data_IF_639754501473
#
_entry.id   IF_639754501473
#
_cell.length_a   1.000
_cell.length_b   1.000
_cell.length_c   1.000
_cell.angle_alpha   90.00
_cell.angle_beta   90.00
_cell.angle_gamma   90.00
#
_symmetry.space_group_name_H-M   'P 1'
#
loop_
_entity.id
_entity.type
_entity.pdbx_description
1 polymer ?
#
# COMPACT_ATOMS: atom_id res chain seq x y z
N UNK A 1 11.06 18.92 16.08
CA UNK A 1 11.04 17.70 14.24
C UNK A 1 9.68 17.96 14.28
N UNK A 2 9.16 18.33 13.86
CA UNK A 2 7.67 18.48 13.36
C UNK A 2 6.74 16.84 13.43
N UNK A 3 5.85 16.98 14.37
CA UNK A 3 5.22 15.69 14.29
C UNK A 3 3.93 15.85 13.34
N UNK A 4 4.12 15.64 12.29
CA UNK A 4 3.53 15.82 10.70
C UNK A 4 2.99 13.89 11.02
N UNK A 5 1.94 14.01 11.77
CA UNK A 5 1.60 12.50 11.33
C UNK A 5 1.01 12.45 9.98
N UNK A 6 1.40 11.49 9.16
CA UNK A 6 1.03 11.16 8.35
C UNK A 6 0.09 9.74 8.27
N UNK A 7 0.60 9.23 9.32
CA UNK A 7 0.30 7.93 9.98
C UNK A 7 0.37 7.52 10.83
N UNK A 8 -0.65 6.87 11.75
CA UNK A 8 -1.21 7.15 12.57
C UNK A 8 -1.36 5.55 13.75
N UNK A 9 -1.72 4.98 14.71
CA UNK A 9 -1.79 3.31 15.31
C UNK A 9 -3.40 3.06 14.23
N UNK A 10 -4.32 3.97 14.47
CA UNK A 10 -5.23 3.39 13.65
C UNK A 10 -5.40 2.76 12.43
N UNK A 11 -3.98 3.54 11.68
CA UNK A 11 -4.08 3.18 9.99
C UNK A 11 -4.00 1.95 10.08
N UNK A 12 -3.12 0.92 11.44
CA UNK A 12 -2.48 -0.33 11.38
C UNK A 12 -4.25 -1.32 11.67
N UNK A 13 -5.29 -0.73 11.91
CA UNK A 13 -6.25 -1.52 12.08
C UNK A 13 -6.51 -1.94 10.74
N UNK A 14 -6.64 -3.48 11.47
CA UNK A 14 -7.13 -4.64 10.04
C UNK A 14 -5.78 -4.85 8.91
N UNK A 15 -4.95 -4.26 9.34
CA UNK A 15 -4.02 -4.85 8.49
C UNK A 15 -2.51 -5.92 9.26
N UNK A 16 -2.46 -5.41 9.98
CA UNK A 16 -1.55 -5.78 11.23
C UNK A 16 -1.96 -5.94 12.52
N UNK A 17 -1.53 -7.51 13.39
CA UNK A 17 -1.82 -7.72 14.23
C UNK A 17 -0.68 -6.71 15.42
N UNK A 18 -1.08 -5.40 15.35
CA UNK A 18 -0.32 -4.65 16.68
C UNK A 18 -0.63 -4.96 18.25
N UNK A 19 -0.26 -5.70 18.67
CA UNK A 19 -0.98 -6.09 20.34
C UNK A 19 -0.97 -4.80 21.20
N UNK A 20 -2.08 -4.63 21.30
CA UNK A 20 -2.65 -3.92 22.30
C UNK A 20 -1.68 -3.39 23.10
N UNK A 21 -0.25 -3.86 23.18
CA UNK A 21 0.86 -3.45 24.20
C UNK A 21 2.38 -3.29 23.32
N UNK A 22 2.03 -2.73 22.03
CA UNK A 22 2.83 -2.49 21.11
C UNK A 22 3.97 -1.20 22.11
N UNK A 23 5.06 -1.40 21.52
CA UNK A 23 6.16 -0.78 21.44
C UNK A 23 5.66 0.79 20.73
N UNK A 24 5.70 1.80 20.87
CA UNK A 24 5.08 2.87 20.23
C UNK A 24 6.67 3.83 19.55
N UNK A 25 7.83 3.29 20.47
CA UNK A 25 8.81 3.84 19.85
C UNK A 25 9.48 3.12 18.62
N UNK A 26 9.49 1.79 18.96
CA UNK A 26 9.62 1.09 17.75
C UNK A 26 8.86 1.00 16.26
N UNK A 27 8.15 1.19 16.75
CA UNK A 27 6.90 1.71 15.80
C UNK A 27 6.67 2.85 14.96
N UNK A 28 7.11 4.11 15.53
CA UNK A 28 8.12 5.10 15.03
C UNK A 28 9.35 5.25 14.33
N UNK A 29 10.37 4.26 14.60
CA UNK A 29 11.05 4.13 14.24
C UNK A 29 10.99 3.27 12.88
N UNK A 30 10.10 2.20 13.20
CA UNK A 30 9.71 1.73 11.45
C UNK A 30 9.56 2.56 10.64
N UNK A 31 8.19 3.53 11.04
CA UNK A 31 7.39 4.56 9.94
C UNK A 31 8.59 5.22 9.70
N UNK A 32 9.67 6.25 9.80
CA UNK A 32 10.74 6.74 9.55
C UNK A 32 11.38 6.01 8.83
N UNK A 33 11.23 4.53 8.60
CA UNK A 33 12.59 3.73 8.01
C UNK A 33 11.95 3.22 6.73
N UNK A 34 10.51 3.32 6.59
CA UNK A 34 9.87 2.60 5.76
C UNK A 34 9.79 3.94 4.86
N UNK A 35 8.90 4.54 5.42
CA UNK A 35 9.21 6.38 4.38
C UNK A 35 10.60 6.29 3.52
N UNK A 36 12.32 6.42 4.28
CA UNK A 36 13.01 6.70 4.00
C UNK A 36 13.42 5.76 2.85
N UNK A 37 13.41 4.21 3.39
CA UNK A 37 14.39 2.86 2.27
C UNK A 37 13.03 2.00 1.59
N UNK A 38 11.87 2.45 1.57
CA UNK A 38 10.51 1.88 1.05
C UNK A 38 10.10 2.99 -0.09
N UNK A 39 9.15 3.49 0.66
CA UNK A 39 8.36 4.79 -0.28
C UNK A 39 8.91 5.57 -0.89
N UNK A 40 10.12 6.52 -0.52
CA UNK A 40 10.37 7.45 -1.19
C UNK A 40 11.19 6.58 -2.89
N UNK A 41 12.37 5.80 -2.27
CA UNK A 41 12.67 5.03 -3.45
C UNK A 41 11.46 4.17 -4.38
N UNK A 42 10.83 4.19 -3.97
CA UNK A 42 9.12 3.22 -5.24
C UNK A 42 8.73 4.30 -5.69
N UNK A 43 8.47 5.60 -5.48
CA UNK A 43 7.71 6.15 -6.08
C UNK A 43 8.16 7.86 -6.22
N UNK A 44 9.68 7.73 -6.41
CA UNK A 44 10.47 8.86 -6.34
C UNK A 44 10.51 10.23 -4.77
N UNK A 45 11.65 11.06 -4.96
CA UNK A 45 11.70 11.87 -3.93
C UNK A 45 10.51 12.98 -4.40
N UNK A 46 10.49 13.77 -5.58
CA UNK A 46 9.65 14.94 -6.05
C UNK A 46 8.15 14.49 -5.22
N UNK A 47 7.91 13.28 -6.26
CA UNK A 47 6.18 12.76 -6.05
C UNK A 47 6.00 12.79 -4.25
N UNK A 48 6.97 11.87 -3.51
CA UNK A 48 6.59 11.88 -2.32
C UNK A 48 6.52 13.07 -1.90
N UNK A 49 7.61 14.20 -2.27
CA UNK A 49 7.44 15.33 -1.05
C UNK A 49 5.78 16.05 -1.70
N UNK A 50 5.21 15.92 -2.81
CA UNK A 50 4.34 16.43 -3.01
C UNK A 50 3.05 16.44 -2.39
N UNK A 51 3.07 14.91 -2.32
CA UNK A 51 2.37 14.03 -1.44
C UNK A 51 2.32 14.32 -0.08
N UNK A 52 3.26 14.95 0.49
CA UNK A 52 3.77 14.99 1.99
C UNK A 52 3.04 16.54 2.29
N UNK A 53 3.41 17.53 0.85
CA UNK A 53 3.36 18.61 1.50
C UNK A 53 1.27 18.61 0.98
N UNK A 54 0.80 17.77 0.79
CA UNK A 54 -0.59 17.58 0.84
C UNK A 54 -1.04 16.85 1.29
N UNK A 55 -0.87 16.07 2.31
CA UNK A 55 -1.28 14.94 2.98
C UNK A 55 -2.63 15.29 4.13
N UNK A 56 -2.05 16.13 4.39
CA UNK A 56 -3.40 17.03 5.56
C UNK A 56 -4.57 18.11 4.96
N UNK A 57 -4.30 18.44 4.02
CA UNK A 57 -5.37 19.15 3.24
C UNK A 57 -7.01 19.78 3.70
N UNK A 58 -6.94 20.80 4.52
CA UNK A 58 -8.40 20.96 4.96
C UNK A 58 -9.60 20.88 3.49
N UNK A 59 -10.68 20.31 3.93
CA UNK A 59 -11.95 20.33 2.84
C UNK A 59 -12.25 20.84 1.84
N UNK A 60 -12.00 22.52 2.55
CA UNK A 60 -12.01 23.51 1.40
C UNK A 60 -11.17 23.48 0.16
N UNK A 61 -10.00 22.79 0.55
CA UNK A 61 -8.86 22.91 -0.73
C UNK A 61 -9.14 21.88 -1.72
N UNK A 62 -8.78 22.94 -2.69
CA UNK A 62 -9.38 22.44 -4.40
C UNK A 62 -8.70 20.98 -4.43
N UNK A 63 -7.53 20.58 -4.05
CA UNK A 63 -6.51 19.64 -4.54
C UNK A 63 -7.20 18.51 -3.57
N UNK A 64 -7.73 18.74 -2.51
CA UNK A 64 -7.93 17.75 -1.41
C UNK A 64 -8.54 16.55 -1.72
N UNK A 65 -9.75 16.44 -2.72
CA UNK A 65 -10.01 15.29 -3.72
C UNK A 65 -9.22 14.71 -4.32
N UNK A 66 -8.03 15.10 -5.16
CA UNK A 66 -6.82 14.38 -5.94
C UNK A 66 -6.21 13.93 -4.98
N UNK A 67 -6.00 14.35 -4.06
CA UNK A 67 -4.74 13.55 -3.16
C UNK A 67 -5.63 12.83 -2.53
N UNK A 68 -6.74 12.89 -1.39
CA UNK A 68 -7.11 12.23 -1.27
C UNK A 68 -7.63 10.51 -1.94
N UNK A 69 -8.11 10.65 -2.56
CA UNK A 69 -8.01 9.56 -4.10
C UNK A 69 -6.60 8.79 -4.15
N UNK A 70 -5.73 9.13 -3.84
CA UNK A 70 -4.06 9.42 -3.99
C UNK A 70 -3.20 8.62 -2.94
N UNK A 71 -3.68 8.90 -1.99
CA UNK A 71 -3.35 8.36 -0.27
C UNK A 71 -4.71 7.53 0.06
N UNK A 72 -5.53 7.46 0.50
CA UNK A 72 -6.44 6.47 0.75
C UNK A 72 -7.25 5.25 -0.07
N UNK A 73 -7.07 5.48 -1.34
CA UNK A 73 -6.83 4.89 -2.69
C UNK A 73 -8.47 5.51 -3.05
N UNK A 74 -9.06 4.70 -4.33
CA UNK A 74 -10.29 4.62 -4.97
C UNK A 74 -10.31 3.76 -5.79
N UNK A 75 -11.47 3.92 -6.86
CA UNK A 75 -11.81 2.69 -7.80
C UNK A 75 -11.66 3.76 -8.75
N UNK A 76 -11.59 3.17 -9.99
CA UNK A 76 -11.61 4.27 -11.36
C UNK A 76 -11.50 3.45 -12.47
N UNK A 77 -11.60 3.94 -13.45
CA UNK A 77 -12.06 3.30 -15.02
C UNK A 77 -10.85 3.54 -15.89
N UNK A 78 -10.22 2.65 -16.02
CA UNK A 78 -9.33 2.67 -16.84
C UNK A 78 -9.81 2.87 -18.63
N UNK A 79 -8.87 3.11 -19.43
CA UNK A 79 -9.42 2.78 -21.01
C UNK A 79 -9.52 2.44 -21.72
N UNK A 80 -9.71 0.78 -21.09
CA UNK A 80 -10.46 -0.08 -21.59
C UNK A 80 -11.87 -0.22 -21.43
N UNK A 81 -12.48 0.98 -20.28
CA UNK A 81 -13.26 0.74 -19.83
C UNK A 81 -13.72 -0.60 -18.53
N UNK A 82 -12.88 -1.28 -17.80
CA UNK A 82 -12.17 -2.00 -16.80
C UNK A 82 -12.36 -1.03 -15.44
N UNK A 83 -13.11 -1.77 -14.43
CA UNK A 83 -12.63 -1.12 -13.43
C UNK A 83 -11.12 -1.44 -12.51
N UNK A 84 -10.31 -0.54 -11.87
CA UNK A 84 -9.51 -0.87 -11.48
C UNK A 84 -9.27 -0.32 -10.05
N UNK A 85 -8.62 -0.67 -9.13
CA UNK A 85 -8.69 -0.49 -7.70
C UNK A 85 -7.36 0.60 -7.35
N UNK A 86 -7.10 1.91 -7.06
CA UNK A 86 -5.66 1.87 -6.55
C UNK A 86 -5.87 1.69 -4.72
N UNK A 87 -4.90 1.12 -4.42
CA UNK A 87 -4.88 0.85 -3.12
C UNK A 87 -4.63 2.01 -2.03
N UNK A 88 -4.24 2.72 -2.28
CA UNK A 88 -3.63 4.39 -2.07
C UNK A 88 -2.36 4.10 -1.40
N UNK A 89 -1.26 5.40 -0.96
CA UNK A 89 0.03 5.54 -0.91
C UNK A 89 0.29 4.98 0.84
N UNK A 90 -0.75 5.53 1.63
CA UNK A 90 -1.40 5.05 2.53
C UNK A 90 -1.56 3.43 3.11
N UNK A 91 -2.10 2.71 2.09
CA UNK A 91 -1.74 0.89 2.41
C UNK A 91 -0.50 0.71 2.21
N UNK A 92 0.48 1.43 1.24
CA UNK A 92 1.68 0.83 1.21
C UNK A 92 2.61 1.12 2.17
N UNK A 93 2.57 2.11 2.68
CA UNK A 93 3.25 2.57 4.18
C UNK A 93 2.77 1.93 5.33
N UNK A 94 2.00 1.41 5.75
CA UNK A 94 1.23 0.55 6.95
C UNK A 94 2.22 -0.24 6.31
N UNK A 95 1.66 -1.13 5.36
CA UNK A 95 2.67 -2.73 4.91
C UNK A 95 4.23 -2.36 5.30
N UNK A 96 4.84 -1.70 4.52
CA UNK A 96 6.52 -1.88 4.57
C UNK A 96 6.32 -1.55 6.17
N UNK A 97 6.16 -0.48 7.12
CA UNK A 97 6.38 0.17 8.34
C UNK A 97 5.80 -1.35 9.33
N UNK A 98 4.95 -1.76 8.83
CA UNK A 98 4.57 -3.67 9.90
C UNK A 98 5.68 -4.53 9.28
N UNK A 99 6.18 -4.71 8.15
CA UNK A 99 6.94 -5.66 8.09
C UNK A 99 8.82 -5.24 8.59
N UNK A 100 9.01 -3.74 8.84
CA UNK A 100 10.07 -3.47 9.38
C UNK A 100 9.95 -3.32 11.35
N UNK A 101 8.72 -3.17 11.34
CA UNK A 101 8.30 -3.41 12.78
C UNK A 101 8.90 -4.23 12.89
N UNK A 102 8.34 -5.82 12.43
CA UNK A 102 8.33 -7.26 13.19
C UNK A 102 10.38 -7.41 13.39
N UNK A 103 10.48 -6.57 12.59
CA UNK A 103 11.98 -6.62 12.57
C UNK A 103 12.65 -6.19 13.99
N UNK A 104 12.46 -4.93 13.72
CA UNK A 104 12.99 -3.92 14.79
C UNK A 104 12.11 -4.63 16.45
N UNK A 105 10.80 -4.55 16.50
CA UNK A 105 10.69 -5.40 17.70
C UNK A 105 11.35 -6.57 18.45
N UNK A 106 11.86 -7.18 17.38
CA UNK A 106 12.12 -8.69 17.59
C UNK A 106 13.78 -8.02 19.01
N UNK A 107 14.50 -7.36 18.65
CA UNK A 107 15.21 -6.93 19.35
C UNK A 107 15.20 -5.94 20.60
N UNK A 108 15.85 -5.85 21.82
CA UNK A 108 16.14 -4.76 22.39
C UNK A 108 17.63 -4.29 22.77
N UNK A 109 17.76 -3.06 22.49
CA UNK A 109 19.59 -2.57 22.73
C UNK A 109 19.33 -2.43 24.22
N UNK A 110 20.48 -2.69 25.04
CA UNK A 110 20.77 -2.81 26.15
C UNK A 110 22.07 -2.65 26.54
N UNK A 111 22.96 -1.54 27.80
CA UNK A 111 24.13 -2.10 27.68
C UNK A 111 25.04 -2.67 27.90
N UNK A 112 24.56 -3.92 28.28
CA UNK A 112 25.33 -5.05 27.72
C UNK A 112 24.92 -5.60 26.39
N UNK A 113 24.73 -4.73 25.13
CA UNK A 113 24.35 -5.69 24.08
C UNK A 113 22.78 -5.50 23.69
N UNK A 114 22.82 -5.77 22.44
CA UNK A 114 21.66 -6.05 21.63
C UNK A 114 20.90 -7.71 22.09
N UNK A 115 19.80 -7.65 22.99
CA UNK A 115 19.15 -8.61 23.23
C UNK A 115 18.22 -9.19 22.75
N UNK A 116 17.71 -10.61 22.60
CA UNK A 116 16.69 -11.00 21.64
C UNK A 116 15.33 -10.72 22.93
N UNK A 117 14.15 -10.47 22.75
CA UNK A 117 13.10 -10.80 23.22
C UNK A 117 12.95 -12.29 23.80
N UNK A 118 13.24 -12.64 25.28
CA UNK A 118 12.58 -13.95 25.37
C UNK A 118 10.77 -13.97 26.12
N UNK A 119 10.17 -15.24 26.03
CA UNK A 119 8.70 -14.91 26.30
C UNK A 119 8.89 -16.18 27.34
N UNK A 120 8.41 -15.43 28.87
CA UNK A 120 8.31 -15.97 29.88
C UNK A 120 7.09 -17.39 29.92
N UNK A 121 5.99 -17.28 29.12
CA UNK A 121 5.32 -18.42 29.13
C UNK A 121 4.48 -18.40 27.82
N UNK A 122 5.14 -18.45 26.62
CA UNK A 122 4.68 -18.86 24.98
C UNK A 122 6.03 -19.00 24.25
N UNK A 123 5.99 -19.95 23.45
CA UNK A 123 6.79 -20.24 22.22
C UNK A 123 7.01 -19.10 21.50
N UNK A 124 8.24 -18.14 21.52
CA UNK A 124 8.54 -17.54 20.86
C UNK A 124 8.56 -17.68 19.20
N UNK A 125 8.19 -17.29 18.32
CA UNK A 125 8.32 -17.01 16.77
C UNK A 125 9.74 -17.46 16.46
N UNK A 126 10.73 -17.92 15.92
CA UNK A 126 11.65 -17.68 15.68
C UNK A 126 12.10 -17.31 14.42
N UNK A 127 13.27 -16.82 14.61
CA UNK A 127 13.96 -15.77 13.23
C UNK A 127 13.52 -15.56 12.26
N UNK A 128 13.23 -17.04 11.49
CA UNK A 128 12.43 -17.34 10.61
C UNK A 128 11.49 -17.36 10.09
N UNK A 129 10.83 -17.66 10.54
CA UNK A 129 9.22 -17.36 10.99
C UNK A 129 8.78 -15.70 10.85
N UNK A 130 9.47 -14.97 11.38
CA UNK A 130 9.20 -13.18 11.46
C UNK A 130 10.02 -13.10 10.52
N UNK A 131 11.06 -13.38 9.97
CA UNK A 131 11.44 -12.73 8.45
C UNK A 131 9.98 -13.32 7.48
N UNK A 132 9.91 -14.75 7.61
CA UNK A 132 8.77 -14.87 6.82
C UNK A 132 7.39 -13.95 6.81
N UNK A 133 6.98 -13.71 7.83
CA UNK A 133 5.81 -12.94 7.87
C UNK A 133 6.30 -11.54 7.44
N UNK A 134 7.16 -11.12 7.71
CA UNK A 134 8.02 -9.43 7.20
C UNK A 134 7.66 -9.61 5.64
N UNK A 135 8.43 -10.96 4.96
CA UNK A 135 8.48 -10.56 3.49
C UNK A 135 7.06 -10.75 3.22
N UNK A 136 6.23 -11.36 4.00
CA UNK A 136 4.57 -11.54 3.30
C UNK A 136 4.22 -9.93 3.20
N UNK A 137 4.26 -9.56 4.53
CA UNK A 137 3.90 -7.82 4.32
C UNK A 137 4.65 -7.01 3.55
N UNK A 138 5.97 -7.57 3.29
CA UNK A 138 6.40 -6.42 2.13
C UNK A 138 6.19 -6.84 0.80
N UNK A 139 5.44 -7.73 0.43
CA UNK A 139 5.09 -8.09 -0.54
C UNK A 139 3.95 -8.00 -0.78
N UNK A 140 2.32 -7.49 0.59
CA UNK A 140 1.61 -7.10 0.35
C UNK A 140 1.84 -5.68 -0.09
N UNK A 141 2.49 -5.05 0.72
CA UNK A 141 3.19 -3.88 0.02
C UNK A 141 3.38 -3.40 -1.37
N UNK A 142 4.46 -4.06 -1.94
CA UNK A 142 4.72 -4.12 -3.39
C UNK A 142 3.53 -4.58 -4.18
N UNK A 143 2.30 -5.28 -3.51
CA UNK A 143 1.03 -5.49 -4.81
C UNK A 143 0.29 -3.88 -4.52
N UNK A 144 0.32 -3.64 -3.59
CA UNK A 144 -0.86 -2.23 -3.23
C UNK A 144 0.60 -0.99 -3.98
N UNK A 145 1.71 -1.06 -3.80
CA UNK A 145 2.40 -0.09 -4.65
C UNK A 145 1.98 -0.69 -6.51
N UNK A 146 1.95 -1.66 -6.93
CA UNK A 146 1.64 -1.81 -8.05
C UNK A 146 0.79 -1.11 -8.35
N UNK A 147 -0.57 -1.21 -7.66
CA UNK A 147 -1.82 -0.36 -8.00
C UNK A 147 -1.87 0.94 -7.84
N UNK A 148 -1.06 1.28 -6.90
CA UNK A 148 -0.93 3.17 -7.14
C UNK A 148 0.23 3.18 -8.67
N UNK A 149 1.21 2.89 -8.70
CA UNK A 149 1.63 2.68 -9.84
C UNK A 149 0.83 2.57 -10.85
N UNK A 150 -0.32 1.90 -10.90
CA UNK A 150 -0.70 2.06 -12.23
C UNK A 150 -2.22 3.39 -12.19
N UNK A 151 -2.40 3.49 -11.19
CA UNK A 151 -3.28 5.31 -11.39
C UNK A 151 -2.40 6.15 -11.28
N UNK A 152 -1.13 6.13 -10.99
CA UNK A 152 0.00 7.48 -11.43
C UNK A 152 -0.30 6.96 -12.99
N UNK A 153 0.22 6.27 -13.35
CA UNK A 153 0.26 6.01 -15.08
C UNK A 153 -0.38 6.64 -15.82
N UNK A 154 -1.84 5.90 -15.25
CA UNK A 154 -3.15 6.52 -16.00
C UNK A 154 -3.48 7.93 -15.71
N UNK A 155 -3.19 8.45 -14.35
CA UNK A 155 -3.45 10.02 -14.40
C UNK A 155 -2.67 10.70 -14.18
N UNK A 156 -1.53 10.73 -15.25
CA UNK A 156 -0.15 11.43 -15.39
C UNK A 156 -0.77 12.71 -15.12
N UNK A 157 -1.78 13.18 -16.26
CA UNK A 157 -1.93 14.47 -16.63
C UNK A 157 -2.07 15.47 -14.97
N UNK A 158 -2.42 14.60 -14.09
CA UNK A 158 -2.54 15.27 -12.98
C UNK A 158 -1.87 14.99 -11.54
N UNK A 159 -0.38 14.06 -11.82
CA UNK A 159 0.67 14.19 -11.07
C UNK A 159 1.53 14.44 -12.14
N UNK A 160 2.44 15.26 -12.47
CA UNK A 160 3.39 15.66 -13.20
C UNK A 160 4.63 15.37 -12.77
N UNK A 161 4.84 15.61 -11.33
CA UNK A 161 5.97 15.18 -10.30
C UNK A 161 6.11 13.80 -10.50
N UNK A 162 5.35 13.17 -10.74
CA UNK A 162 5.85 11.07 -10.95
C UNK A 162 6.52 10.94 -11.94
N UNK A 163 7.76 10.35 -12.17
CA UNK A 163 8.77 9.71 -12.83
C UNK A 163 7.96 8.71 -13.73
N UNK A 164 7.64 8.80 -15.12
CA UNK A 164 6.80 7.94 -15.79
C UNK A 164 7.91 6.71 -16.54
N UNK A 165 8.86 6.56 -16.48
CA UNK A 165 10.27 5.69 -17.08
C UNK A 165 9.75 4.43 -16.67
N UNK A 166 8.49 3.97 -16.03
CA UNK A 166 8.38 2.41 -16.02
C UNK A 166 6.42 2.46 -16.54
N UNK A 167 5.96 3.38 -16.65
CA UNK A 167 4.43 3.65 -17.22
C UNK A 167 4.35 2.52 -18.58
N UNK A 168 3.74 1.41 -18.13
CA UNK A 168 3.19 0.86 -19.71
C UNK A 168 2.68 1.97 -20.47
N UNK A 169 2.92 2.34 -21.79
CA UNK A 169 2.07 3.02 -22.28
C UNK A 169 1.09 2.25 -23.11
N UNK A 170 -0.03 2.80 -23.36
CA UNK A 170 -1.23 2.72 -24.31
C UNK A 170 -0.92 1.55 -24.82
N UNK A 171 0.30 1.88 -25.61
CA UNK A 171 1.04 1.06 -27.23
C UNK A 171 1.51 -0.35 -26.86
N UNK A 172 1.35 -0.83 -25.31
CA UNK A 172 2.38 -2.06 -24.63
C UNK A 172 3.81 -1.79 -24.74
N UNK A 173 4.39 -0.19 -24.49
CA UNK A 173 5.44 -0.11 -24.42
C UNK A 173 6.14 0.42 -22.55
N UNK A 174 7.21 -0.37 -23.00
CA UNK A 174 7.55 0.50 -21.10
C UNK A 174 9.19 1.23 -21.61
N UNK A 175 8.69 2.56 -21.24
CA UNK A 175 10.14 3.43 -21.42
C UNK A 175 9.79 4.97 -22.28
N UNK A 176 11.17 5.35 -22.13
CA UNK A 176 10.99 6.94 -23.02
C UNK A 176 10.42 6.50 -24.80
N UNK A 177 9.30 6.96 -25.34
CA UNK A 177 9.18 6.81 -26.57
C UNK A 177 9.92 7.11 -27.43
N UNK A 178 10.67 6.11 -28.19
CA UNK A 178 11.09 6.20 -29.54
C UNK A 178 10.60 5.32 -30.66
N UNK A 179 8.96 5.28 -30.55
CA UNK A 179 8.41 4.80 -31.64
C UNK A 179 8.58 5.28 -33.18
N UNK A 180 9.62 4.33 -34.05
CA UNK A 180 9.98 4.15 -34.79
C UNK A 180 11.50 3.36 -35.74
N UNK A 181 11.56 2.13 -34.74
CA UNK A 181 12.67 1.62 -35.45
C UNK A 181 12.08 0.04 -34.98
N UNK A 182 11.98 -0.26 -36.27
CA UNK A 182 11.01 -2.21 -36.57
C UNK A 182 13.07 -2.86 -36.73
N UNK A 183 12.97 -3.42 -35.09
CA UNK A 183 14.37 -4.65 -35.54
C UNK A 183 13.60 -6.02 -36.22
N UNK A 184 13.88 -6.11 -37.17
CA UNK A 184 13.72 -7.58 -37.64
C UNK A 184 13.98 -8.49 -36.32
N UNK A 185 12.88 -9.08 -36.13
CA UNK A 185 13.10 -10.30 -35.19
C UNK A 185 13.06 -11.79 -36.51
N UNK A 186 14.10 -12.38 -36.99
CA UNK A 186 14.08 -13.63 -37.39
C UNK A 186 13.72 -14.73 -36.35
N UNK A 187 12.71 -15.20 -36.99
CA UNK A 187 11.83 -16.62 -36.88
C UNK A 187 12.17 -17.29 -35.40
N UNK A 188 11.12 -17.32 -35.18
CA UNK A 188 10.55 -18.44 -34.06
C UNK A 188 8.95 -18.49 -34.46
N UNK A 189 9.13 -20.19 -34.42
CA UNK A 189 7.51 -20.73 -34.78
C UNK A 189 6.59 -21.17 -33.61
N UNK A 190 5.34 -20.39 -33.41
CA UNK A 190 4.48 -20.73 -33.23
C UNK A 190 3.72 -22.04 -33.20
N UNK A 191 4.12 -22.67 -31.70
CA UNK A 191 3.06 -24.36 -31.52
C UNK A 191 1.83 -23.47 -31.32
N UNK A 192 1.06 -24.12 -31.87
CA UNK A 192 -0.36 -24.34 -31.44
C UNK A 192 -0.70 -25.01 -30.40
N UNK A 193 -1.63 -23.93 -29.32
CA UNK A 193 -2.18 -24.79 -27.93
C UNK A 193 -3.47 -24.45 -27.97
N UNK A 194 -4.42 -25.04 -28.35
CA UNK A 194 -6.09 -24.71 -28.65
C UNK A 194 -6.39 -24.56 -27.27
N UNK A 195 -7.21 -23.31 -27.30
CA UNK A 195 -8.08 -22.92 -25.70
C UNK A 195 -9.33 -23.39 -25.80
N UNK A 196 -10.21 -24.13 -25.57
CA UNK A 196 -11.66 -24.23 -24.94
C UNK A 196 -12.00 -22.82 -24.57
N UNK A 197 -12.79 -22.37 -25.11
CA UNK A 197 -14.33 -21.67 -24.92
C UNK A 197 -14.80 -22.32 -23.91
N UNK A 198 -15.30 -21.36 -23.09
CA UNK A 198 -16.77 -21.83 -22.14
C UNK A 198 -17.41 -20.58 -22.00
N UNK A 199 -18.85 -20.09 -22.12
CA UNK A 199 -19.66 -19.17 -22.44
C UNK A 199 -20.03 -19.00 -21.15
N UNK A 200 -20.30 -17.95 -20.10
CA UNK A 200 -20.99 -17.84 -19.20
C UNK A 200 -21.79 -16.55 -19.36
N UNK A 201 -22.95 -16.25 -19.40
CA UNK A 201 -23.53 -15.24 -19.57
C UNK A 201 -24.08 -14.38 -18.44
N UNK A 202 -24.24 -13.02 -18.61
CA UNK A 202 -25.00 -12.01 -18.03
C UNK A 202 -25.53 -12.01 -17.09
N UNK A 203 -25.19 -10.72 -15.72
CA UNK A 203 -25.95 -10.71 -15.07
C UNK A 203 -25.74 -8.76 -14.70
N UNK A 204 -27.12 -8.40 -15.30
CA UNK A 204 -28.18 -7.39 -14.90
C UNK A 204 -27.53 -6.87 -13.82
N UNK A 205 -27.57 -5.88 -13.31
CA UNK A 205 -27.42 -4.63 -11.86
C UNK A 205 -28.34 -5.43 -11.14
N UNK A 206 -27.87 -4.88 -9.58
CA UNK A 206 -28.93 -4.34 -8.91
C UNK A 206 -28.99 -3.80 -7.55
N UNK A 207 -29.75 -2.57 -7.96
CA UNK A 207 -29.44 -1.28 -6.82
C UNK A 207 -29.73 -1.83 -5.16
N UNK A 208 -29.12 -0.75 -4.74
CA UNK A 208 -29.58 0.12 -3.36
C UNK A 208 -30.43 -0.76 -1.92
N UNK A 209 -29.70 -1.17 -1.26
CA UNK A 209 -30.36 -0.79 0.29
C UNK A 209 -30.00 -1.72 1.66
N UNK A 210 -29.98 -1.45 2.44
CA UNK A 210 -29.19 -1.92 3.86
C UNK A 210 -27.78 -2.08 4.24
N UNK A 211 -27.72 -0.43 4.87
CA UNK A 211 -26.78 -0.74 5.86
C UNK A 211 -26.65 0.26 6.60
N UNK A 212 -28.01 -0.18 7.59
CA UNK A 212 -28.67 0.70 8.81
C UNK A 212 -28.07 -0.33 10.18
N UNK A 213 -27.93 -1.58 9.91
CA UNK A 213 -27.80 -2.42 10.84
C UNK A 213 -26.71 -3.26 11.15
N UNK A 214 -25.57 -2.29 11.88
CA UNK A 214 -24.33 -2.86 12.67
C UNK A 214 -23.98 -1.58 13.58
N UNK A 215 -24.06 -0.46 13.35
CA UNK A 215 -23.10 0.22 13.72
C UNK A 215 -23.83 0.88 14.88
N UNK A 216 -24.44 0.03 16.00
CA UNK A 216 -24.60 0.63 17.53
C UNK A 216 -24.91 -0.40 18.65
N UNK A 217 -23.87 -1.60 17.93
CA UNK A 217 -23.44 -2.79 19.42
C UNK A 217 -22.29 -2.36 19.83
N UNK A 218 -21.25 -1.66 18.98
CA UNK A 218 -19.92 -1.14 19.81
C UNK A 218 -19.61 0.08 20.34
N UNK A 219 -20.57 0.78 20.48
CA UNK A 219 -20.37 2.16 21.06
C UNK A 219 -20.90 1.95 23.08
N UNK A 220 -21.38 0.70 23.53
CA UNK A 220 -22.10 0.72 24.88
C UNK A 220 -20.81 0.06 25.78
N UNK A 221 -20.30 -1.13 25.18
CA UNK A 221 -19.08 -1.78 25.75
C UNK A 221 -17.78 -0.91 26.39
N UNK A 222 -17.57 0.45 25.83
CA UNK A 222 -16.17 0.94 26.02
C UNK A 222 -16.06 1.68 27.57
N UNK A 223 -17.51 2.47 27.70
CA UNK A 223 -18.07 3.10 29.25
C UNK A 223 -17.75 2.69 30.37
N UNK A 224 -17.58 0.84 30.65
CA UNK A 224 -18.17 0.27 31.38
C UNK A 224 -16.49 -0.44 32.65
N UNK A 225 -15.07 -0.15 31.74
CA UNK A 225 -14.21 -0.67 32.34
C UNK A 225 -13.24 0.38 32.96
N UNK A 226 -13.49 1.79 32.91
CA UNK A 226 -13.05 3.21 33.17
C UNK A 226 -14.10 4.09 34.38
N UNK A 227 -14.60 3.18 35.51
CA UNK A 227 -15.17 3.87 36.54
C UNK A 227 -15.08 3.47 37.86
#
# INVERSE_FOLDING_TARGET
MDNSNYITISDFEGVGLLARHCSLEKLAIAIEQAKQFDLIPLFCYDMMFDVFENWNLNENSPNKLKYNRLIEGCDYVDSNGKRQYNAGIRNVWVNYTYARYLLVNLYNDTASGTVRKDFDFSVGASLAEVKDISNSYKNMGKIAYESVHAFLCYNKAEYPLFDDCNCKLPCGCSGKCSCGKTKKTSGMRIINIDKYEDDFNDFECCDNSNTAVNKKIFTKEFNKIYS
#
